data_IF_534154098333
#
_entry.id   IF_534154098333
#
_cell.length_a   1.000
_cell.length_b   1.000
_cell.length_c   1.000
_cell.angle_alpha   90.00
_cell.angle_beta   90.00
_cell.angle_gamma   90.00
#
_symmetry.space_group_name_H-M   'P 1'
#
loop_
_entity.id
_entity.type
_entity.pdbx_description
1 polymer ?
#
# COMPACT_ATOMS: atom_id res chain seq x y z
N UNK A 1 14.83 -9.07 21.33
CA UNK A 1 14.54 -7.43 21.02
C UNK A 1 14.71 -7.94 18.95
N UNK A 2 13.73 -7.78 18.85
CA UNK A 2 13.84 -7.72 17.28
C UNK A 2 14.66 -7.30 16.38
N UNK A 3 14.46 -7.84 15.25
CA UNK A 3 15.25 -7.16 14.38
C UNK A 3 14.50 -6.52 13.05
N UNK A 4 15.05 -5.01 12.73
CA UNK A 4 14.41 -4.55 11.87
C UNK A 4 14.47 -5.44 10.33
N UNK A 5 13.21 -5.18 9.86
CA UNK A 5 12.51 -5.44 8.90
C UNK A 5 13.25 -5.03 7.74
N UNK A 6 13.65 -3.98 7.53
CA UNK A 6 14.34 -3.45 6.69
C UNK A 6 15.64 -3.42 6.27
N UNK A 7 16.43 -3.24 7.63
CA UNK A 7 17.83 -3.50 7.21
C UNK A 7 18.55 -3.71 8.15
N UNK A 8 18.02 -5.07 8.84
CA UNK A 8 18.17 -6.14 9.96
C UNK A 8 19.15 -5.79 11.13
N UNK A 9 19.18 -4.37 11.03
CA UNK A 9 20.00 -3.80 12.10
C UNK A 9 19.18 -3.72 13.54
N UNK A 10 19.61 -3.93 14.92
CA UNK A 10 18.74 -3.71 15.94
C UNK A 10 17.95 -3.06 16.20
N UNK A 11 17.19 -3.09 17.01
CA UNK A 11 15.52 -1.84 17.43
C UNK A 11 15.66 -2.31 18.98
N UNK A 12 15.27 -1.03 19.07
CA UNK A 12 14.62 -0.68 20.06
C UNK A 12 13.31 -0.31 21.09
N UNK A 13 12.83 -0.88 22.03
CA UNK A 13 11.17 -0.78 22.35
C UNK A 13 10.73 0.76 21.82
N UNK A 14 9.41 0.98 21.10
CA UNK A 14 9.28 2.31 20.54
C UNK A 14 7.68 2.10 21.57
N UNK A 15 6.85 1.51 21.65
CA UNK A 15 5.52 1.40 22.29
C UNK A 15 5.37 0.35 22.60
N UNK A 16 4.75 -0.12 23.68
CA UNK A 16 4.21 -1.31 24.19
C UNK A 16 4.67 -2.32 23.97
N UNK A 17 6.04 -2.67 23.88
CA UNK A 17 6.33 -3.65 23.42
C UNK A 17 5.32 -4.18 22.05
N UNK A 18 4.91 -3.79 21.79
CA UNK A 18 4.21 -4.33 20.46
C UNK A 18 4.85 -3.57 19.41
N UNK A 19 5.59 -1.86 19.31
CA UNK A 19 6.05 -1.49 18.46
C UNK A 19 7.46 -1.15 18.75
N UNK A 20 8.88 -1.47 17.47
CA UNK A 20 10.07 -1.00 17.93
C UNK A 20 10.32 -0.15 16.70
N UNK A 21 11.76 0.94 17.25
CA UNK A 21 11.95 1.56 16.27
C UNK A 21 13.46 1.03 16.21
N UNK A 22 13.93 1.31 14.54
CA UNK A 22 15.08 0.55 14.24
C UNK A 22 16.30 1.75 14.81
N UNK A 23 17.48 1.09 15.42
CA UNK A 23 18.50 2.37 15.57
C UNK A 23 19.49 2.74 14.36
N UNK A 24 19.14 2.24 13.15
CA UNK A 24 19.56 2.39 11.73
C UNK A 24 18.99 3.23 11.07
N UNK A 25 17.80 2.83 10.41
CA UNK A 25 16.92 3.88 9.53
C UNK A 25 15.72 4.34 10.21
N UNK A 26 15.82 3.99 11.07
CA UNK A 26 14.62 4.58 12.24
C UNK A 26 12.97 4.53 11.81
N UNK A 27 13.23 3.57 11.02
CA UNK A 27 11.76 3.16 10.88
C UNK A 27 11.23 2.13 12.58
N UNK A 28 9.64 2.73 12.25
CA UNK A 28 8.97 1.95 13.56
C UNK A 28 7.97 0.57 12.57
N UNK A 29 7.85 -0.34 13.57
CA UNK A 29 7.46 -1.50 12.73
C UNK A 29 6.95 -2.46 13.99
N UNK A 30 6.11 -3.35 13.38
CA UNK A 30 5.56 -4.28 14.72
C UNK A 30 5.97 -5.60 14.23
N UNK A 31 7.02 -6.37 15.20
CA UNK A 31 7.65 -7.68 14.59
C UNK A 31 6.67 -8.69 13.77
N UNK A 32 7.04 -9.61 12.99
CA UNK A 32 6.59 -10.55 12.42
C UNK A 32 5.28 -11.63 12.56
N UNK A 33 5.65 -11.76 13.96
CA UNK A 33 4.84 -12.71 14.82
C UNK A 33 4.21 -11.95 15.42
N UNK A 34 3.82 -11.09 15.50
CA UNK A 34 2.50 -10.16 16.66
C UNK A 34 1.83 -9.54 14.53
N UNK A 35 2.04 -9.36 13.61
CA UNK A 35 1.40 -9.53 12.59
C UNK A 35 0.12 -10.52 12.31
N UNK A 36 -1.33 -10.37 12.19
CA UNK A 36 -2.33 -11.16 11.46
C UNK A 36 -1.73 -12.06 10.00
N UNK A 37 -2.37 -13.50 10.56
CA UNK A 37 -2.08 -13.90 9.37
C UNK A 37 -2.64 -13.96 8.74
N UNK A 38 -2.47 -14.36 7.25
CA UNK A 38 -3.29 -14.03 6.06
C UNK A 38 -4.90 -14.54 6.21
N UNK A 39 -5.52 -15.48 6.76
CA UNK A 39 -6.61 -16.05 7.16
C UNK A 39 -7.80 -14.75 7.76
N UNK A 40 -6.73 -14.51 8.92
CA UNK A 40 -7.35 -13.39 9.86
C UNK A 40 -7.91 -12.10 9.09
N UNK A 41 -6.33 -11.74 8.37
CA UNK A 41 -6.32 -10.42 8.05
C UNK A 41 -7.61 -10.70 6.58
N UNK A 42 -7.38 -11.55 5.96
CA UNK A 42 -8.21 -11.57 4.73
C UNK A 42 -9.84 -11.57 5.47
N UNK A 43 -10.57 -12.15 6.58
CA UNK A 43 -11.58 -12.23 7.55
C UNK A 43 -12.13 -10.72 7.63
N UNK A 44 -10.66 -9.90 8.30
CA UNK A 44 -11.36 -8.77 8.88
C UNK A 44 -11.86 -7.86 7.39
N UNK A 45 -10.81 -7.94 6.57
CA UNK A 45 -11.10 -6.98 5.45
C UNK A 45 -13.07 -7.70 4.74
N UNK A 46 -13.08 -9.07 5.10
CA UNK A 46 -13.98 -9.50 4.24
C UNK A 46 -15.59 -8.51 5.19
N UNK A 47 -14.91 -8.36 6.51
CA UNK A 47 -16.21 -7.49 7.59
C UNK A 47 -16.01 -6.26 7.20
N UNK A 48 -15.43 -5.68 6.61
CA UNK A 48 -15.60 -4.08 6.13
C UNK A 48 -16.26 -3.80 5.02
N UNK A 49 -17.29 -2.97 5.39
CA UNK A 49 -17.98 -2.52 4.14
C UNK A 49 -17.32 -1.68 3.86
N UNK A 50 -15.91 -1.65 2.52
CA UNK A 50 -15.63 -1.19 1.86
C UNK A 50 -16.28 -0.77 0.53
N UNK A 51 -17.05 0.49 0.63
CA UNK A 51 -17.81 1.20 -0.35
C UNK A 51 -17.01 2.49 -1.08
N UNK A 52 -16.73 2.23 -2.13
CA UNK A 52 -16.03 3.41 -3.26
C UNK A 52 -16.74 4.58 -3.33
N UNK A 53 -18.12 4.02 -3.04
CA UNK A 53 -19.43 5.75 -2.91
C UNK A 53 -18.98 6.12 -1.48
N UNK A 54 -19.07 5.63 -0.51
CA UNK A 54 -18.99 6.40 0.65
C UNK A 54 -18.02 7.80 1.25
N UNK A 55 -18.79 8.57 0.94
CA UNK A 55 -18.41 9.84 1.01
C UNK A 55 -17.04 10.54 2.15
N UNK A 56 -16.99 9.61 3.27
CA UNK A 56 -16.19 9.53 4.49
C UNK A 56 -14.73 8.91 3.65
N UNK A 57 -14.86 7.45 3.30
CA UNK A 57 -13.91 7.32 2.38
C UNK A 57 -13.56 7.94 1.34
N UNK A 58 -13.80 8.23 1.06
CA UNK A 58 -13.81 9.24 -0.28
C UNK A 58 -12.66 10.41 0.11
N UNK A 59 -12.94 10.73 1.22
CA UNK A 59 -12.78 12.16 2.13
C UNK A 59 -11.15 11.80 2.51
N UNK A 60 -11.07 10.91 3.21
CA UNK A 60 -9.90 9.97 3.65
C UNK A 60 -8.53 9.51 2.38
N UNK A 61 -9.43 9.44 1.31
CA UNK A 61 -8.17 9.36 0.34
C UNK A 61 -8.04 10.00 -0.42
N UNK A 62 -8.79 11.44 -0.37
CA UNK A 62 -8.13 12.92 -0.80
C UNK A 62 -6.61 13.34 -0.98
N UNK A 63 -6.18 13.28 0.08
CA UNK A 63 -4.52 13.51 -0.17
C UNK A 63 -3.93 13.05 -0.96
N UNK A 64 -4.30 11.70 -1.60
CA UNK A 64 -3.44 10.38 -2.49
C UNK A 64 -4.25 11.24 -3.31
N UNK A 65 -4.74 10.92 -4.00
CA UNK A 65 -5.96 11.20 -4.76
C UNK A 65 -5.75 12.74 -5.70
N UNK A 66 -5.75 14.05 -5.02
CA UNK A 66 -5.28 15.13 -5.17
C UNK A 66 -4.21 15.49 -5.83
N UNK A 67 -2.88 14.57 -5.07
CA UNK A 67 -1.60 14.28 -5.44
C UNK A 67 -1.83 14.28 -6.78
N UNK A 68 -2.01 12.83 -6.99
CA UNK A 68 -2.22 12.80 -8.73
C UNK A 68 -2.30 13.58 -9.50
N UNK A 69 -3.84 13.35 -9.33
CA UNK A 69 -4.86 14.52 -9.97
C UNK A 69 -3.60 15.77 -10.10
N UNK A 70 -2.89 16.46 -9.22
CA UNK A 70 -2.10 17.62 -9.18
C UNK A 70 -0.57 17.44 -9.99
N UNK A 71 -0.33 16.04 -10.34
CA UNK A 71 1.57 16.01 -10.69
C UNK A 71 1.45 14.96 -11.64
N UNK A 72 0.40 14.20 -11.74
CA UNK A 72 0.43 12.97 -13.18
C UNK A 72 -0.78 13.58 -14.37
N UNK A 73 -0.95 13.38 -15.39
CA UNK A 73 -1.85 13.71 -16.28
C UNK A 73 -2.51 12.50 -16.77
N UNK A 74 -3.94 12.23 -17.44
CA UNK A 74 -4.62 11.42 -17.57
C UNK A 74 -3.66 10.11 -18.83
N UNK A 75 -2.52 10.25 -19.38
CA UNK A 75 -2.16 9.80 -20.39
C UNK A 75 -1.51 8.78 -19.43
N UNK A 76 -0.57 9.34 -18.22
CA UNK A 76 -0.07 8.36 -17.12
C UNK A 76 -1.00 7.46 -16.76
N UNK A 77 0.09 6.35 -16.46
CA UNK A 77 -0.98 5.28 -15.50
C UNK A 77 0.14 4.37 -14.37
N UNK A 78 -1.35 4.55 -13.75
CA UNK A 78 -1.07 4.07 -11.89
C UNK A 78 -1.47 3.16 -11.94
N UNK A 79 -1.39 2.55 -10.73
CA UNK A 79 -1.68 1.40 -10.12
C UNK A 79 -1.43 1.45 -8.73
N UNK A 80 -3.13 1.41 -8.31
CA UNK A 80 -3.39 0.92 -6.63
C UNK A 80 -2.84 -0.50 -6.41
N UNK A 81 -1.93 -0.26 -5.13
CA UNK A 81 -1.34 -1.76 -4.87
C UNK A 81 -1.87 -1.45 -3.36
N UNK A 82 -3.14 -2.80 -3.06
CA UNK A 82 -3.74 -3.18 -2.05
C UNK A 82 -4.79 -2.37 -2.29
N UNK A 83 -5.53 -2.42 -3.48
CA UNK A 83 -6.92 -1.58 -3.66
C UNK A 83 -7.83 -1.78 -3.01
N UNK A 84 -7.65 -3.50 -2.08
CA UNK A 84 -9.13 -4.24 -1.50
C UNK A 84 -10.16 -4.19 -2.56
N UNK A 85 -11.17 -4.60 -2.13
CA UNK A 85 -12.58 -5.10 -2.63
C UNK A 85 -12.87 -4.06 -3.60
N UNK A 86 -13.39 -2.98 -2.87
CA UNK A 86 -14.00 -1.49 -3.95
C UNK A 86 -12.60 -0.47 -3.32
N UNK A 87 -12.61 0.30 -4.37
CA UNK A 87 -11.60 1.42 -3.83
C UNK A 87 -11.18 2.89 -5.05
N UNK A 88 -12.04 3.62 -3.31
CA UNK A 88 -12.41 5.04 -3.92
C UNK A 88 -10.99 5.36 -4.42
N UNK A 89 -9.81 5.31 -4.65
CA UNK A 89 -8.62 5.74 -5.29
C UNK A 89 -8.99 5.45 -6.92
N UNK A 90 -9.20 4.20 -6.79
CA UNK A 90 -10.12 3.67 -8.71
C UNK A 90 -10.80 4.75 -9.02
N UNK A 91 -11.85 4.73 -8.27
CA UNK A 91 -13.23 5.67 -8.38
C UNK A 91 -13.20 6.73 -8.73
N UNK A 92 -12.06 7.78 -8.04
CA UNK A 92 -11.77 9.21 -8.51
C UNK A 92 -11.18 9.05 -9.24
N UNK A 93 -9.98 8.54 -9.82
CA UNK A 93 -8.95 8.43 -10.88
C UNK A 93 -9.94 8.01 -11.97
N UNK A 94 -10.42 7.26 -12.57
CA UNK A 94 -11.51 6.99 -13.45
C UNK A 94 -12.60 7.47 -13.51
N UNK A 95 -13.28 8.85 -12.91
CA UNK A 95 -14.21 9.57 -13.17
C UNK A 95 -13.44 10.96 -13.75
N UNK A 96 -12.23 10.80 -13.02
CA UNK A 96 -11.24 12.19 -13.81
C UNK A 96 -10.69 11.38 -14.98
N UNK A 97 -10.46 10.79 -15.88
CA UNK A 97 -10.27 10.13 -16.89
C UNK A 97 -8.90 9.27 -16.96
N UNK A 98 -8.39 8.96 -15.80
CA UNK A 98 -7.29 8.43 -15.33
C UNK A 98 -7.44 7.06 -15.51
N UNK A 99 -6.39 6.38 -15.98
CA UNK A 99 -5.96 4.71 -16.24
C UNK A 99 -5.04 4.72 -15.00
N UNK A 100 -5.89 3.79 -13.93
CA UNK A 100 -5.31 2.95 -13.14
C UNK A 100 -5.48 1.46 -13.12
N UNK A 101 -4.49 0.90 -13.11
CA UNK A 101 -4.52 -0.82 -12.58
C UNK A 101 -5.26 -1.04 -11.05
N UNK A 102 -5.68 -2.18 -10.64
CA UNK A 102 -5.75 -2.72 -9.38
C UNK A 102 -4.97 -3.87 -9.02
N UNK A 103 -4.45 -4.00 -7.97
CA UNK A 103 -4.11 -5.11 -7.59
C UNK A 103 -3.86 -5.21 -6.16
N UNK A 104 -4.98 -6.52 -5.93
CA UNK A 104 -4.99 -6.85 -4.33
C UNK A 104 -4.68 -8.25 -4.15
N UNK A 105 -4.12 -8.82 -3.03
CA UNK A 105 -3.62 -10.02 -3.44
C UNK A 105 -5.08 -11.52 -2.58
N UNK A 106 -5.92 -9.97 -2.25
CA UNK A 106 -7.02 -11.21 -2.04
C UNK A 106 -8.22 -11.41 -2.94
N UNK A 107 -8.14 -9.61 -3.62
CA UNK A 107 -9.09 -9.52 -4.66
C UNK A 107 -9.25 -9.35 -5.73
N UNK A 108 -7.85 -9.13 -6.21
CA UNK A 108 -7.67 -9.17 -7.50
C UNK A 108 -5.79 -9.29 -7.62
N UNK A 109 -5.63 -10.47 -7.56
CA UNK A 109 -4.35 -11.21 -7.63
C UNK A 109 -4.00 -11.38 -9.08
N UNK A 110 -3.94 -10.35 -10.18
CA UNK A 110 -3.71 -10.44 -11.23
C UNK A 110 -1.94 -10.51 -11.25
N UNK A 111 -1.41 -11.70 -11.43
CA UNK A 111 0.30 -11.17 -11.43
C UNK A 111 0.38 -10.86 -13.11
N UNK A 112 -0.20 -10.44 -13.48
CA UNK A 112 0.29 -9.63 -14.99
C UNK A 112 0.76 -8.21 -14.60
N UNK A 113 -0.64 -7.56 -13.80
CA UNK A 113 -0.43 -6.10 -13.33
C UNK A 113 1.31 -6.36 -12.97
N UNK A 114 1.75 -7.35 -12.08
CA UNK A 114 3.01 -6.80 -11.34
C UNK A 114 4.40 -7.25 -12.63
N UNK A 115 4.04 -7.27 -13.78
CA UNK A 115 5.09 -7.59 -14.50
C UNK A 115 4.95 -5.94 -15.48
N UNK A 116 4.38 -5.16 -15.35
CA UNK A 116 4.12 -3.94 -15.74
C UNK A 116 4.70 -3.04 -15.07
N UNK A 117 5.19 -1.56 -15.72
CA UNK A 117 6.04 -0.46 -15.46
C UNK A 117 4.74 0.75 -15.15
N UNK A 118 4.69 1.17 -13.91
CA UNK A 118 3.54 2.70 -13.39
C UNK A 118 4.66 3.73 -13.32
N UNK A 119 3.43 4.85 -14.21
CA UNK A 119 4.32 6.80 -13.94
C UNK A 119 4.00 6.76 -12.35
N UNK A 120 2.71 6.37 -11.70
CA UNK A 120 2.44 6.30 -10.23
C UNK A 120 2.06 5.19 -9.55
N UNK A 121 2.13 5.01 -8.18
CA UNK A 121 1.82 3.60 -7.21
C UNK A 121 1.28 4.47 -6.05
N UNK A 122 -0.43 4.23 -6.29
CA UNK A 122 -0.69 4.11 -4.38
C UNK A 122 -1.09 3.14 -4.11
N UNK A 123 -0.64 3.18 -2.85
CA UNK A 123 -0.25 2.28 -1.37
C UNK A 123 -0.95 2.53 -0.32
N UNK A 124 -2.32 2.89 0.09
CA UNK A 124 -3.22 3.20 1.01
C UNK A 124 -3.49 2.29 2.05
N UNK A 125 -2.69 2.54 2.92
CA UNK A 125 -3.08 1.44 4.45
C UNK A 125 -3.06 -0.38 4.15
N UNK A 126 -1.48 -0.21 3.81
CA UNK A 126 -1.20 -2.01 2.98
C UNK A 126 0.36 -1.84 3.74
N UNK A 127 1.18 -0.94 3.65
CA UNK A 127 2.43 -1.14 4.12
C UNK A 127 2.61 -1.80 5.42
N UNK A 128 1.59 -1.12 6.42
CA UNK A 128 1.96 -1.75 7.66
C UNK A 128 1.56 -3.22 7.74
N UNK A 129 0.76 -4.17 7.12
CA UNK A 129 0.51 -5.52 6.78
C UNK A 129 1.41 -6.18 6.09
N UNK A 130 2.87 -5.23 5.81
CA UNK A 130 3.87 -6.12 4.81
C UNK A 130 4.21 -7.33 5.91
N UNK A 131 4.36 -8.50 5.01
CA UNK A 131 4.79 -9.57 6.03
C UNK A 131 6.78 -9.60 6.02
N UNK A 132 6.89 -9.18 5.09
CA UNK A 132 8.11 -8.98 4.55
C UNK A 132 8.74 -7.46 3.76
N UNK A 133 8.43 -6.61 4.48
CA UNK A 133 7.93 -4.80 3.88
C UNK A 133 9.59 -5.13 3.00
N UNK A 134 10.68 -5.69 2.94
CA UNK A 134 11.56 -5.22 2.55
C UNK A 134 11.69 -5.77 0.62
N UNK A 135 11.02 -6.88 0.80
CA UNK A 135 10.63 -7.15 -0.50
C UNK A 135 9.52 -6.83 -0.78
N UNK A 136 8.49 -6.21 -0.59
CA UNK A 136 7.61 -5.90 -1.06
C UNK A 136 8.18 -4.45 -1.10
N UNK A 137 8.52 -3.37 -0.84
CA UNK A 137 9.09 -2.52 -1.24
C UNK A 137 10.47 -2.52 -2.54
N UNK A 138 10.89 -3.51 -2.69
CA UNK A 138 11.64 -4.07 -3.55
C UNK A 138 10.87 -4.20 -4.72
N UNK A 139 9.93 -4.76 -4.72
CA UNK A 139 8.77 -4.71 -5.31
C UNK A 139 8.10 -3.82 -6.22
N UNK A 140 7.72 -2.56 -5.44
CA UNK A 140 7.01 -1.68 -5.39
C UNK A 140 8.00 -0.48 -6.30
N UNK A 141 9.05 -0.87 -6.07
CA UNK A 141 10.47 0.06 -6.53
C UNK A 141 10.59 -0.29 -8.01
N UNK A 142 10.38 -1.75 -8.30
CA UNK A 142 10.82 -2.37 -9.51
C UNK A 142 9.10 -2.29 -10.23
N UNK A 143 8.32 -2.21 -9.61
CA UNK A 143 7.30 -1.23 -10.55
C UNK A 143 6.98 -0.09 -11.45
N UNK A 144 7.53 0.64 -10.72
CA UNK A 144 8.05 2.13 -11.32
C UNK A 144 8.95 2.23 -12.51
N UNK A 145 8.55 2.94 -13.14
CA UNK A 145 9.57 3.42 -14.17
C UNK A 145 10.00 4.88 -13.72
N UNK A 146 11.13 5.47 -14.73
CA UNK A 146 11.97 6.26 -14.16
C UNK A 146 11.17 7.64 -13.73
N UNK A 147 11.34 8.37 -12.81
CA UNK A 147 11.21 9.68 -12.37
C UNK A 147 9.51 9.40 -11.72
N UNK A 148 9.08 8.17 -10.80
CA UNK A 148 7.87 8.07 -10.96
C UNK A 148 7.33 7.93 -9.50
N UNK A 149 6.99 7.75 -8.39
CA UNK A 149 6.71 8.27 -7.51
C UNK A 149 5.32 7.20 -6.85
N UNK A 150 5.72 6.70 -5.46
CA UNK A 150 5.13 5.64 -4.41
C UNK A 150 4.50 6.53 -3.54
#
# INVERSE_FOLDING_TARGET
>A
MPTCQLCNAKSTIFYKDEFYKCSCCKAIFRPKEKLLDNEKEKQRYDSHTNDANDLGYQNFVKPITNSILNEFKSADIGLDFGCGKDSPIVKILEENSYKIAKYDIFFYDDKEILEQKYDYIACCEVIEHFYTPKKEFELLKSLLKDKSTL
#
